data_IF_728380090083
#
_entry.id   IF_728380090083
#
_cell.length_a   1.000
_cell.length_b   1.000
_cell.length_c   1.000
_cell.angle_alpha   90.00
_cell.angle_beta   90.00
_cell.angle_gamma   90.00
#
_symmetry.space_group_name_H-M   'P 1'
#
loop_
_entity.id
_entity.type
_entity.pdbx_description
1 polymer ?
#
# COMPACT_ATOMS: atom_id res chain seq x y z
N UNK A 1 -26.28 93.30 8.31
CA UNK A 1 -25.52 91.85 9.08
C UNK A 1 -24.84 92.49 10.34
N UNK A 2 -24.79 91.83 11.83
CA UNK A 2 -24.25 92.50 12.20
C UNK A 2 -22.95 91.25 12.24
N UNK A 3 -21.28 91.56 12.81
CA UNK A 3 -20.53 90.24 12.82
C UNK A 3 -20.89 88.91 13.13
N UNK A 4 -21.81 89.23 14.72
CA UNK A 4 -22.16 88.02 14.67
C UNK A 4 -23.46 87.01 14.17
N UNK A 5 -23.77 87.61 13.20
CA UNK A 5 -24.73 86.42 12.59
C UNK A 5 -24.15 85.78 11.14
N UNK A 6 -23.27 86.82 10.76
CA UNK A 6 -21.96 85.77 9.57
C UNK A 6 -21.31 84.89 10.54
N UNK A 7 -20.98 85.26 11.57
CA UNK A 7 -20.00 83.75 12.52
C UNK A 7 -20.88 82.47 12.60
N UNK A 8 -22.26 83.17 12.63
CA UNK A 8 -23.67 82.01 13.45
C UNK A 8 -23.24 81.22 12.14
N UNK A 9 -23.73 81.87 11.24
CA UNK A 9 -23.94 81.01 9.65
C UNK A 9 -22.62 80.32 9.22
N UNK A 10 -21.73 81.19 9.55
CA UNK A 10 -20.48 79.90 8.80
C UNK A 10 -20.02 79.38 9.68
N UNK A 11 -20.55 79.02 10.92
CA UNK A 11 -19.81 78.23 11.84
C UNK A 11 -21.37 77.04 11.52
N UNK A 12 -22.61 77.16 10.98
CA UNK A 12 -23.45 76.72 10.77
C UNK A 12 -23.37 76.05 9.58
N UNK A 13 -22.82 75.99 8.67
CA UNK A 13 -22.18 75.82 7.42
C UNK A 13 -21.01 74.78 7.57
N UNK A 14 -20.07 75.01 8.45
CA UNK A 14 -18.81 74.39 8.50
C UNK A 14 -19.58 72.92 9.34
N UNK A 15 -20.15 72.91 10.80
CA UNK A 15 -20.99 71.92 11.09
C UNK A 15 -21.68 71.39 10.73
N UNK A 16 -22.47 71.62 9.69
CA UNK A 16 -23.50 70.82 8.31
C UNK A 16 -22.22 70.08 7.79
N UNK A 17 -21.65 71.02 7.18
CA UNK A 17 -20.97 70.00 6.14
C UNK A 17 -19.62 68.83 6.78
N UNK A 18 -19.26 69.41 7.92
CA UNK A 18 -18.72 68.65 9.14
C UNK A 18 -19.14 67.40 9.45
N UNK A 19 -20.09 67.51 9.46
CA UNK A 19 -21.68 65.98 10.78
C UNK A 19 -22.07 65.42 9.41
N UNK A 20 -21.80 65.98 8.01
CA UNK A 20 -22.22 65.45 7.04
C UNK A 20 -20.94 64.38 6.40
N UNK A 21 -19.63 64.98 6.51
CA UNK A 21 -18.51 64.13 6.50
C UNK A 21 -18.31 63.10 7.65
N UNK A 22 -18.16 63.37 8.63
CA UNK A 22 -18.14 62.61 9.61
C UNK A 22 -19.29 61.14 9.55
N UNK A 23 -20.44 61.03 8.97
CA UNK A 23 -21.28 60.04 8.95
C UNK A 23 -20.90 59.65 7.99
N UNK A 24 -20.66 60.09 6.95
CA UNK A 24 -19.78 59.56 5.46
C UNK A 24 -18.60 58.73 5.75
N UNK A 25 -18.26 59.07 6.85
CA UNK A 25 -16.24 58.49 6.94
C UNK A 25 -17.07 57.31 8.36
N UNK A 26 -17.70 57.74 8.95
CA UNK A 26 -18.51 56.55 9.96
C UNK A 26 -18.77 55.81 8.93
N UNK A 27 -20.01 55.41 8.19
CA UNK A 27 -20.66 54.09 7.27
C UNK A 27 -19.79 53.89 6.23
N UNK A 28 -18.50 54.41 5.88
CA UNK A 28 -17.42 53.83 4.78
C UNK A 28 -16.99 52.90 5.74
N UNK A 29 -16.42 53.39 7.27
CA UNK A 29 -16.00 52.57 8.15
C UNK A 29 -16.27 51.52 8.52
N UNK A 30 -17.71 51.30 9.06
CA UNK A 30 -18.90 50.41 9.27
C UNK A 30 -18.95 49.37 7.99
N UNK A 31 -19.30 50.07 6.71
CA UNK A 31 -19.51 49.24 5.37
C UNK A 31 -18.20 48.08 5.13
N UNK A 32 -17.18 48.94 5.04
CA UNK A 32 -15.61 48.04 5.07
C UNK A 32 -15.61 46.85 6.12
N UNK A 33 -15.86 46.88 7.71
CA UNK A 33 -15.77 46.67 8.08
C UNK A 33 -16.98 45.09 7.77
N UNK A 34 -18.05 45.24 7.26
CA UNK A 34 -19.33 44.42 7.37
C UNK A 34 -18.21 43.19 5.85
N UNK A 35 -17.88 44.02 4.97
CA UNK A 35 -17.25 43.47 3.50
C UNK A 35 -16.11 42.68 4.20
N UNK A 36 -15.16 43.45 4.74
CA UNK A 36 -14.36 41.85 5.25
C UNK A 36 -14.58 41.08 6.19
N UNK A 37 -15.54 41.43 7.16
CA UNK A 37 -15.84 40.05 7.95
C UNK A 37 -16.67 39.32 6.92
N UNK A 38 -17.60 39.43 6.14
CA UNK A 38 -18.06 38.30 4.81
C UNK A 38 -16.71 37.87 4.10
N UNK A 39 -15.92 38.95 3.81
CA UNK A 39 -14.74 38.40 3.13
C UNK A 39 -14.09 37.15 3.92
N UNK A 40 -13.32 37.32 5.14
CA UNK A 40 -12.94 36.60 6.07
C UNK A 40 -13.99 35.37 6.19
N UNK A 41 -15.65 35.31 6.47
CA UNK A 41 -15.94 34.67 6.59
C UNK A 41 -16.45 33.26 5.48
N UNK A 42 -15.69 33.42 4.22
CA UNK A 42 -15.95 32.92 2.85
C UNK A 42 -14.56 32.23 3.31
N UNK A 43 -13.40 32.89 3.27
CA UNK A 43 -12.34 32.33 3.51
C UNK A 43 -11.86 31.17 4.39
N UNK A 44 -12.76 31.32 5.30
CA UNK A 44 -12.63 30.29 6.68
C UNK A 44 -13.90 29.32 6.07
N UNK A 45 -14.88 29.12 5.65
CA UNK A 45 -15.41 28.12 4.85
C UNK A 45 -15.04 27.77 3.45
N UNK A 46 -13.96 28.34 2.55
CA UNK A 46 -13.10 27.82 1.40
C UNK A 46 -12.31 26.69 2.62
N UNK A 47 -11.60 27.05 3.44
CA UNK A 47 -10.44 26.23 4.18
C UNK A 47 -11.07 25.26 5.04
N UNK A 48 -12.29 25.41 5.31
CA UNK A 48 -12.86 24.50 6.18
C UNK A 48 -13.17 23.58 5.37
N UNK A 49 -13.86 23.97 3.83
CA UNK A 49 -14.46 22.59 2.75
C UNK A 49 -13.17 21.61 2.56
N UNK A 50 -11.54 22.76 2.00
CA UNK A 50 -10.99 21.96 1.58
C UNK A 50 -9.81 21.42 2.54
N UNK A 51 -9.97 21.60 3.81
CA UNK A 51 -9.52 20.39 5.03
C UNK A 51 -10.56 19.52 5.35
N UNK A 52 -11.18 19.56 5.06
CA UNK A 52 -12.58 18.09 5.15
C UNK A 52 -12.70 17.79 3.78
N UNK A 53 -12.08 17.74 2.31
CA UNK A 53 -11.69 17.08 1.58
C UNK A 53 -10.02 16.66 1.81
N UNK A 54 -9.24 17.03 2.15
CA UNK A 54 -8.05 16.49 2.64
C UNK A 54 -7.93 15.64 2.96
N UNK A 55 -8.84 15.68 4.48
CA UNK A 55 -8.92 14.66 5.40
C UNK A 55 -9.91 13.31 4.81
N UNK A 56 -10.49 13.56 4.01
CA UNK A 56 -11.29 12.75 3.92
C UNK A 56 -10.22 12.00 2.42
N UNK A 57 -9.35 12.39 1.95
CA UNK A 57 -8.47 11.59 1.23
C UNK A 57 -7.72 10.89 1.57
N UNK A 58 -7.06 12.16 2.41
CA UNK A 58 -5.86 11.09 3.34
C UNK A 58 -6.47 9.47 4.29
N UNK A 59 -7.57 10.02 5.00
CA UNK A 59 -8.52 9.21 5.39
C UNK A 59 -8.52 7.61 4.40
N UNK A 60 -8.77 7.91 2.93
CA UNK A 60 -9.00 6.86 2.06
C UNK A 60 -8.14 6.28 1.47
N UNK A 61 -7.23 7.55 1.21
CA UNK A 61 -5.74 6.64 1.08
C UNK A 61 -4.85 6.13 2.05
N UNK A 62 -5.31 6.22 3.28
CA UNK A 62 -4.22 5.33 4.35
C UNK A 62 -4.79 4.14 4.78
N UNK A 63 -6.57 3.87 4.52
CA UNK A 63 -7.23 2.57 4.43
C UNK A 63 -6.77 1.66 3.50
N UNK A 64 -6.72 2.07 1.93
CA UNK A 64 -6.41 1.90 0.67
C UNK A 64 -4.83 1.00 1.16
N UNK A 65 -3.93 2.13 1.71
CA UNK A 65 -2.72 1.63 1.51
C UNK A 65 -2.69 0.50 2.57
N UNK A 66 -3.46 0.57 4.41
CA UNK A 66 -3.93 -0.73 4.65
C UNK A 66 -4.09 -1.44 4.59
N UNK A 67 -5.24 -1.97 3.39
CA UNK A 67 -6.08 -2.67 2.66
C UNK A 67 -4.53 -3.59 2.22
N UNK A 68 -4.02 -2.84 1.19
CA UNK A 68 -2.55 -3.16 0.24
C UNK A 68 -1.99 -3.81 1.25
N UNK A 69 -1.43 -3.17 2.07
CA UNK A 69 -0.09 -3.69 3.35
C UNK A 69 -0.30 -5.12 3.59
N UNK A 70 -1.72 -5.04 3.95
CA UNK A 70 -2.36 -6.52 4.79
C UNK A 70 -2.55 -7.67 3.40
N UNK A 71 -2.72 -7.25 2.02
CA UNK A 71 -2.69 -8.24 0.98
C UNK A 71 -1.49 -8.88 0.92
N UNK A 72 0.12 -7.91 1.15
CA UNK A 72 1.26 -8.26 0.80
C UNK A 72 1.37 -8.92 2.05
N UNK A 73 1.42 -9.15 3.16
CA UNK A 73 1.84 -9.58 3.68
C UNK A 73 1.25 -10.86 4.13
N UNK A 74 -0.03 -11.00 3.28
CA UNK A 74 -1.00 -12.67 3.89
C UNK A 74 -0.31 -13.58 2.87
N UNK A 75 0.21 -12.85 1.15
CA UNK A 75 0.80 -13.29 0.14
C UNK A 75 2.09 -13.43 0.88
N UNK A 76 3.23 -12.77 1.33
CA UNK A 76 4.55 -12.66 1.68
C UNK A 76 4.47 -14.43 2.71
N UNK A 77 3.59 -13.94 3.47
CA UNK A 77 3.65 -15.31 4.93
C UNK A 77 3.41 -16.57 4.49
N UNK A 78 2.21 -17.03 3.19
CA UNK A 78 1.76 -18.04 2.59
C UNK A 78 3.18 -18.43 1.60
N UNK A 79 4.01 -17.51 0.97
CA UNK A 79 5.18 -18.06 0.56
C UNK A 79 6.60 -18.14 1.45
N UNK A 80 6.61 -17.62 2.47
CA UNK A 80 7.54 -18.15 3.36
C UNK A 80 7.04 -19.85 4.09
N UNK A 81 5.93 -19.68 4.58
CA UNK A 81 5.40 -21.08 4.75
C UNK A 81 5.99 -22.02 3.81
N UNK A 82 5.12 -21.98 2.21
CA UNK A 82 6.13 -22.90 1.32
C UNK A 82 7.23 -22.87 1.49
N UNK A 83 8.69 -21.90 1.55
CA UNK A 83 9.50 -22.25 2.07
C UNK A 83 10.03 -23.21 3.12
N UNK A 84 9.15 -23.17 4.52
CA UNK A 84 9.61 -23.94 5.56
C UNK A 84 9.42 -24.79 5.20
N UNK A 85 7.70 -25.29 4.40
CA UNK A 85 7.87 -26.82 4.24
C UNK A 85 8.65 -27.42 2.87
N UNK A 86 8.97 -26.92 2.04
CA UNK A 86 10.17 -27.05 1.02
C UNK A 86 11.21 -27.86 1.90
N UNK A 87 11.76 -27.06 2.94
CA UNK A 87 13.41 -26.91 3.82
C UNK A 87 12.48 -28.36 4.48
N UNK A 88 11.84 -28.64 5.23
CA UNK A 88 11.29 -29.91 6.21
C UNK A 88 11.47 -31.15 5.42
N UNK A 89 10.79 -31.12 3.73
CA UNK A 89 10.25 -32.10 2.98
C UNK A 89 11.66 -32.77 2.37
N UNK A 90 12.95 -31.64 2.58
CA UNK A 90 14.30 -31.65 2.30
C UNK A 90 15.29 -32.67 2.88
N UNK A 91 14.91 -32.27 4.59
CA UNK A 91 15.41 -32.82 5.90
C UNK A 91 14.98 -34.43 5.90
N UNK A 92 13.98 -34.43 5.86
CA UNK A 92 13.09 -35.69 6.55
C UNK A 92 12.66 -36.42 5.63
N UNK A 93 11.62 -35.85 4.64
CA UNK A 93 11.39 -36.64 3.51
C UNK A 93 10.19 -37.35 3.63
N UNK A 94 8.95 -37.39 4.50
CA UNK A 94 8.36 -38.19 4.92
C UNK A 94 6.98 -38.03 3.40
N UNK A 95 6.52 -39.03 3.99
CA UNK A 95 5.46 -38.82 2.80
C UNK A 95 3.89 -37.98 3.01
N UNK A 96 3.70 -37.27 4.59
CA UNK A 96 2.72 -36.94 5.01
C UNK A 96 3.84 -35.09 4.70
N UNK A 97 5.01 -34.59 4.86
CA UNK A 97 5.07 -33.58 4.80
C UNK A 97 4.99 -33.27 2.79
N UNK A 98 4.62 -34.06 2.24
CA UNK A 98 4.62 -34.20 0.82
C UNK A 98 3.07 -33.53 0.72
N UNK A 99 2.10 -34.49 1.27
CA UNK A 99 1.04 -34.24 1.19
C UNK A 99 0.79 -32.48 1.72
N UNK A 100 1.43 -32.41 2.88
CA UNK A 100 1.44 -30.79 3.21
C UNK A 100 1.89 -29.62 1.83
N UNK A 101 2.57 -29.99 1.35
CA UNK A 101 3.09 -28.85 0.63
C UNK A 101 2.23 -29.17 -0.21
N UNK A 102 2.17 -29.56 -1.16
CA UNK A 102 0.60 -29.72 -1.78
C UNK A 102 -0.36 -29.01 -1.69
N UNK A 103 -0.88 -29.01 -0.61
CA UNK A 103 -1.67 -28.25 0.33
C UNK A 103 -1.08 -26.48 0.49
N UNK A 104 -0.18 -26.38 1.00
CA UNK A 104 0.14 -24.99 0.76
C UNK A 104 0.71 -24.41 -0.36
N UNK A 105 1.38 -24.94 -1.30
CA UNK A 105 0.95 -24.49 -2.57
C UNK A 105 0.07 -24.14 -3.34
N UNK A 106 -1.72 -25.14 -3.29
CA UNK A 106 -2.72 -24.62 -3.19
C UNK A 106 -3.30 -23.35 -2.99
N UNK A 107 -2.84 -23.18 -1.50
CA UNK A 107 -3.54 -22.10 -0.93
C UNK A 107 -2.26 -20.94 -1.22
N UNK A 108 -0.93 -20.98 -1.10
CA UNK A 108 -0.36 -20.07 -2.14
C UNK A 108 -0.84 -19.11 -3.52
N UNK A 109 -1.21 -20.39 -4.06
CA UNK A 109 -1.93 -20.41 -5.61
C UNK A 109 -3.18 -19.26 -5.44
N UNK A 110 -3.82 -19.71 -4.06
CA UNK A 110 -5.15 -18.94 -4.46
C UNK A 110 -5.25 -17.71 -3.13
N UNK A 111 -4.00 -17.33 -2.40
CA UNK A 111 -3.41 -16.11 -2.13
C UNK A 111 -3.28 -14.95 -3.11
N UNK A 112 -2.21 -15.65 -4.14
CA UNK A 112 -1.33 -15.38 -5.21
C UNK A 112 -2.67 -14.61 -6.17
N UNK A 113 -3.07 -15.19 -6.31
CA UNK A 113 -4.59 -15.01 -7.37
C UNK A 113 -5.27 -14.19 -6.43
N UNK A 114 -5.50 -13.92 -5.38
CA UNK A 114 -6.72 -12.65 -4.75
C UNK A 114 -5.64 -11.17 -4.61
N UNK A 115 -4.22 -11.83 -4.20
CA UNK A 115 -3.98 -10.23 -4.59
C UNK A 115 -3.16 -10.30 -5.93
N UNK A 116 -3.43 -10.48 -7.27
CA UNK A 116 -2.66 -10.57 -8.44
C UNK A 116 -2.61 -9.04 -8.91
N UNK A 117 -3.30 -8.24 -8.24
CA UNK A 117 -3.37 -6.63 -9.03
C UNK A 117 -2.24 -6.24 -8.20
N UNK A 118 -1.61 -6.58 -7.43
CA UNK A 118 -0.53 -5.70 -6.82
C UNK A 118 0.54 -6.33 -6.96
N UNK A 119 0.77 -7.79 -8.07
CA UNK A 119 2.20 -7.64 -8.62
C UNK A 119 2.39 -7.37 -9.79
N UNK A 120 3.20 -7.45 -10.27
CA UNK A 120 3.54 -7.68 -11.54
C UNK A 120 3.76 -8.55 -12.49
N UNK A 121 2.93 -8.44 -13.88
CA UNK A 121 2.92 -9.76 -14.71
C UNK A 121 4.07 -10.88 -14.47
N UNK A 122 5.28 -10.58 -14.42
CA UNK A 122 6.40 -11.56 -14.42
C UNK A 122 6.64 -11.81 -13.21
N UNK A 123 6.26 -11.66 -12.13
CA UNK A 123 6.61 -12.07 -10.67
C UNK A 123 5.38 -13.14 -10.42
N UNK A 124 4.24 -12.52 -11.11
CA UNK A 124 3.05 -13.49 -11.16
C UNK A 124 3.36 -14.89 -11.94
N UNK A 125 3.97 -14.80 -13.11
CA UNK A 125 4.38 -15.94 -13.65
C UNK A 125 4.94 -17.00 -13.11
N UNK A 126 6.08 -16.10 -13.00
CA UNK A 126 7.50 -16.58 -12.30
C UNK A 126 6.86 -17.13 -11.12
N UNK A 127 6.18 -17.14 -10.18
CA UNK A 127 5.68 -17.64 -9.13
C UNK A 127 4.39 -18.91 -9.31
N UNK A 128 3.69 -18.91 -10.44
CA UNK A 128 3.01 -19.24 -11.36
C UNK A 128 3.80 -21.04 -11.56
N UNK A 129 4.70 -20.72 -12.19
CA UNK A 129 5.73 -21.61 -12.90
C UNK A 129 6.78 -22.59 -11.51
N UNK A 130 7.27 -21.74 -10.68
CA UNK A 130 7.82 -22.41 -9.85
C UNK A 130 6.52 -23.33 -8.97
N UNK A 131 5.36 -22.88 -8.63
CA UNK A 131 4.63 -23.81 -7.89
C UNK A 131 4.26 -25.11 -9.16
N UNK A 132 4.45 -25.19 -10.14
CA UNK A 132 4.37 -26.04 -11.28
C UNK A 132 5.85 -26.69 -11.08
N UNK A 133 6.79 -26.62 -10.37
CA UNK A 133 8.10 -27.06 -10.65
C UNK A 133 8.17 -28.03 -9.32
N UNK A 134 7.39 -27.08 -8.15
CA UNK A 134 7.32 -27.98 -6.86
C UNK A 134 6.45 -29.18 -6.58
N UNK A 135 5.52 -28.94 -8.02
CA UNK A 135 5.09 -30.78 -8.41
C UNK A 135 5.81 -31.34 -8.57
N UNK A 136 6.65 -31.54 -9.60
CA UNK A 136 7.84 -32.00 -10.41
C UNK A 136 8.65 -32.54 -8.94
N UNK A 137 9.15 -31.48 -8.19
CA UNK A 137 9.68 -31.82 -6.75
C UNK A 137 9.13 -32.53 -5.24
N UNK A 138 7.67 -33.16 -5.59
CA UNK A 138 7.48 -33.50 -4.40
C UNK A 138 7.12 -35.18 -4.88
N UNK A 139 7.02 -34.76 -6.51
CA UNK A 139 7.38 -36.60 -6.71
C UNK A 139 8.44 -37.46 -6.65
N UNK A 140 9.45 -36.81 -7.36
CA UNK A 140 10.97 -37.21 -6.89
C UNK A 140 11.29 -37.31 -5.76
N UNK A 141 10.84 -36.60 -4.55
CA UNK A 141 11.04 -36.74 -2.91
C UNK A 141 10.12 -37.85 -2.57
N UNK A 142 9.37 -38.14 -3.13
CA UNK A 142 8.14 -39.55 -2.90
C UNK A 142 9.02 -40.80 -3.10
N UNK A 143 9.59 -40.74 -4.68
CA UNK A 143 10.41 -41.54 -5.31
C UNK A 143 11.61 -41.75 -4.68
N UNK A 144 12.56 -40.75 -3.88
CA UNK A 144 13.47 -40.79 -3.24
C UNK A 144 13.51 -41.74 -2.16
N UNK A 145 12.37 -41.62 -1.51
CA UNK A 145 12.14 -42.03 -0.30
C UNK A 145 11.77 -43.94 -0.04
N UNK A 146 10.93 -44.23 -1.26
CA UNK A 146 10.63 -45.46 -1.65
C UNK A 146 12.05 -45.79 -2.08
N UNK A 147 13.02 -45.66 -2.74
CA UNK A 147 14.06 -45.84 -3.08
C UNK A 147 15.47 -45.98 -1.82
N UNK A 148 14.89 -45.28 -0.70
CA UNK A 148 15.82 -45.71 0.27
C UNK A 148 14.92 -46.87 1.19
N UNK A 149 13.41 -47.26 1.19
CA UNK A 149 13.11 -47.40 2.04
C UNK A 149 13.28 -49.01 1.25
N UNK A 150 13.28 -49.36 0.20
CA UNK A 150 13.56 -50.83 -0.56
C UNK A 150 15.03 -51.15 -0.46
N UNK A 151 16.03 -50.94 0.16
CA UNK A 151 17.46 -51.17 0.50
C UNK A 151 18.14 -52.58 -0.57
N UNK A 152 17.54 -53.49 -0.48
CA UNK A 152 17.38 -54.76 -1.59
C UNK A 152 17.85 -55.03 -3.19
N UNK A 153 17.26 -53.60 -4.04
CA UNK A 153 17.84 -53.60 -5.23
C UNK A 153 18.78 -52.71 -5.77
N UNK A 154 19.62 -53.43 -6.20
CA UNK A 154 20.63 -52.73 -7.18
C UNK A 154 19.85 -52.00 -8.23
N UNK A 155 20.40 -50.39 -7.16
CA UNK A 155 19.57 -49.04 -8.08
C UNK A 155 21.07 -48.47 -8.65
N UNK A 156 20.60 -47.78 -9.49
CA UNK A 156 21.78 -47.25 -10.47
C UNK A 156 22.12 -45.44 -9.67
N UNK A 157 22.94 -45.79 -9.31
CA UNK A 157 23.71 -44.38 -7.82
C UNK A 157 23.21 -42.53 -9.20
N UNK A 158 23.23 -43.26 -10.42
CA UNK A 158 23.23 -41.94 -11.07
C UNK A 158 21.47 -41.39 -11.36
N UNK A 159 20.43 -41.97 -10.91
CA UNK A 159 19.48 -42.02 -11.10
C UNK A 159 18.89 -41.26 -9.35
N UNK A 160 19.46 -41.47 -8.71
CA UNK A 160 19.28 -40.88 -7.21
C UNK A 160 20.00 -39.30 -7.00
N UNK A 161 21.28 -39.40 -8.32
CA UNK A 161 22.37 -37.72 -7.68
C UNK A 161 21.00 -37.26 -8.87
N UNK A 162 20.99 -37.29 -9.91
CA UNK A 162 20.17 -36.72 -10.61
C UNK A 162 18.98 -36.15 -10.42
N UNK A 163 17.92 -37.00 -9.92
CA UNK A 163 16.81 -36.38 -8.59
C UNK A 163 17.12 -35.87 -7.39
N UNK A 164 18.44 -35.67 -6.78
CA UNK A 164 19.16 -34.69 -5.74
C UNK A 164 19.55 -33.35 -6.88
N UNK A 165 19.88 -33.48 -7.68
CA UNK A 165 20.48 -31.97 -8.07
C UNK A 165 19.59 -31.23 -8.67
N UNK A 166 18.13 -32.05 -9.61
CA UNK A 166 16.99 -31.27 -9.87
C UNK A 166 16.35 -30.41 -8.78
N UNK A 167 15.69 -31.28 -7.68
CA UNK A 167 15.53 -30.22 -6.54
C UNK A 167 16.10 -29.52 -5.72
N UNK A 168 17.62 -29.85 -5.77
CA UNK A 168 18.30 -28.30 -5.12
C UNK A 168 18.12 -27.21 -6.51
N UNK A 169 18.47 -27.81 -7.49
CA UNK A 169 18.18 -25.88 -8.46
C UNK A 169 16.79 -25.73 -8.52
N UNK A 170 16.01 -26.61 -8.00
CA UNK A 170 14.07 -26.00 -7.67
C UNK A 170 14.17 -25.02 -6.81
N UNK A 171 14.78 -25.88 -5.47
CA UNK A 171 15.14 -24.78 -4.02
C UNK A 171 16.11 -23.48 -4.56
N UNK A 172 16.96 -23.86 -5.18
CA UNK A 172 17.88 -22.26 -5.66
C UNK A 172 16.55 -21.43 -6.05
N UNK A 173 16.41 -21.73 -6.97
CA UNK A 173 15.78 -21.06 -8.25
C UNK A 173 14.55 -20.02 -7.35
N UNK A 174 13.59 -21.15 -6.24
CA UNK A 174 12.66 -20.30 -5.25
C UNK A 174 13.28 -19.90 -4.59
N UNK A 175 14.82 -19.60 -4.25
CA UNK A 175 15.25 -18.56 -3.00
C UNK A 175 15.37 -17.18 -3.52
N UNK A 176 16.04 -17.40 -5.04
CA UNK A 176 16.08 -16.26 -5.50
C UNK A 176 14.62 -15.40 -6.00
N UNK A 177 13.51 -15.95 -6.33
CA UNK A 177 12.59 -15.73 -6.84
C UNK A 177 12.21 -15.12 -5.34
N UNK A 178 11.90 -15.57 -4.12
CA UNK A 178 11.63 -14.88 -2.98
C UNK A 178 12.54 -13.52 -2.50
N UNK A 179 13.51 -13.80 -2.75
CA UNK A 179 14.51 -12.84 -2.49
C UNK A 179 14.29 -11.48 -3.32
N UNK A 180 13.22 -11.47 -4.74
CA UNK A 180 13.58 -10.67 -5.79
C UNK A 180 11.99 -10.46 -5.24
N UNK A 181 10.84 -11.01 -4.62
CA UNK A 181 9.51 -10.25 -4.49
C UNK A 181 9.77 -9.84 -3.22
N UNK A 182 10.42 -10.19 -2.13
CA UNK A 182 10.71 -9.51 -0.98
C UNK A 182 11.79 -8.18 -1.56
N UNK A 183 12.54 -7.49 -2.23
CA UNK A 183 12.96 -6.57 -2.39
C UNK A 183 11.84 -5.49 -2.91
N UNK A 184 11.15 -6.16 -3.99
CA UNK A 184 10.17 -4.98 -4.67
C UNK A 184 9.46 -5.43 -3.65
N UNK A 185 8.66 -5.65 -2.72
CA UNK A 185 7.70 -5.40 -1.28
C UNK A 185 8.32 -4.10 -0.59
N UNK A 186 9.33 -4.29 -0.12
CA UNK A 186 10.36 -3.40 0.09
C UNK A 186 10.30 -2.20 -0.08
N UNK A 187 10.30 -2.60 -1.58
CA UNK A 187 10.32 -0.79 -2.60
C UNK A 187 8.88 0.03 -2.26
N UNK A 188 8.26 -0.89 -2.53
CA UNK A 188 6.95 -0.54 -2.37
C UNK A 188 6.11 -0.16 -1.67
N UNK A 189 6.65 -0.95 -0.20
CA UNK A 189 6.14 -0.42 1.06
C UNK A 189 6.88 1.02 1.79
N UNK A 190 8.34 1.38 0.87
CA UNK A 190 9.01 2.35 1.23
C UNK A 190 8.17 3.68 0.60
N UNK A 191 7.68 3.41 -0.67
CA UNK A 191 6.89 4.26 -1.36
C UNK A 191 8.17 5.00 -2.79
N UNK A 192 9.12 4.61 -3.19
CA UNK A 192 9.82 4.52 -3.83
C UNK A 192 9.60 4.31 -5.38
N UNK A 193 8.49 3.38 -5.48
CA UNK A 193 7.62 3.37 -6.46
C UNK A 193 6.21 4.12 -6.77
N UNK A 194 6.28 5.33 -6.42
CA UNK A 194 5.28 6.06 -6.80
C UNK A 194 5.86 6.73 -8.05
#
# INVERSE_FOLDING_TARGET
MSLVEVFELAAAVIASIGGAGAVLFGLSGWLGKVYLQKEKAKLEKLQSKYSLVLEKERVAHQRYSESQFKTYNEVWAVLCEVERVCENLWVKARPQDVRILARTIKEARQQLKSGALLFEESDYKLLNDLFDDFGNFQFGKHRLAELRQNQTGYYDDQDVYTLIENNREIRERYQVVLTRIKNDFRSQIRGERL
#
